data_IF_051563498042
#
_entry.id   IF_051563498042
#
_cell.length_a   1.000
_cell.length_b   1.000
_cell.length_c   1.000
_cell.angle_alpha   90.00
_cell.angle_beta   90.00
_cell.angle_gamma   90.00
#
_symmetry.space_group_name_H-M   'P 1'
#
loop_
_entity.id
_entity.type
_entity.pdbx_description
1 polymer ?
#
# COMPACT_ATOMS: atom_id res chain seq x y z
N UNK A 1 6.75 -1.80 -16.18
CA UNK A 1 7.36 -0.76 -15.58
C UNK A 1 7.38 -1.21 -14.04
N UNK A 2 8.68 -1.40 -13.42
CA UNK A 2 8.98 -1.39 -12.41
C UNK A 2 8.61 -0.42 -11.21
N UNK A 3 7.47 -0.97 -10.60
CA UNK A 3 7.34 0.09 -9.54
C UNK A 3 8.58 0.31 -8.08
N UNK A 4 9.12 1.40 -7.89
CA UNK A 4 10.34 1.71 -7.16
C UNK A 4 9.42 2.66 -6.20
N UNK A 5 9.70 2.16 -4.85
CA UNK A 5 9.26 2.87 -3.75
C UNK A 5 10.68 3.07 -2.94
N UNK A 6 10.79 4.56 -2.78
CA UNK A 6 11.98 5.35 -2.67
C UNK A 6 11.84 5.26 -1.06
N UNK A 7 12.87 5.03 -0.43
CA UNK A 7 12.58 5.31 1.16
C UNK A 7 12.18 6.86 1.59
N UNK A 8 12.10 7.93 0.69
CA UNK A 8 11.44 8.71 1.34
C UNK A 8 9.63 8.16 1.16
N UNK A 9 9.56 8.15 0.10
CA UNK A 9 7.70 7.37 0.24
C UNK A 9 7.31 6.51 0.94
N UNK A 10 8.14 5.57 1.65
CA UNK A 10 7.95 4.94 2.49
C UNK A 10 8.04 5.93 3.83
N UNK A 11 8.91 6.71 4.52
CA UNK A 11 8.92 7.65 5.35
C UNK A 11 7.63 8.56 5.18
N UNK A 12 6.86 9.24 4.20
CA UNK A 12 6.01 9.66 4.33
C UNK A 12 4.94 9.24 4.11
N UNK A 13 4.64 7.53 4.06
CA UNK A 13 3.03 6.88 3.69
C UNK A 13 2.40 6.86 4.66
N UNK A 14 1.29 7.06 4.72
CA UNK A 14 -0.24 6.75 5.08
C UNK A 14 -0.88 5.15 5.39
N UNK A 15 -1.39 4.99 6.89
CA UNK A 15 -2.33 4.16 6.90
C UNK A 15 -3.60 4.35 6.27
N UNK A 16 -3.79 3.63 5.69
CA UNK A 16 -5.20 3.98 4.76
C UNK A 16 -6.47 2.51 5.09
N UNK A 17 -5.88 1.44 5.22
CA UNK A 17 -6.70 0.87 6.28
C UNK A 17 -6.05 -0.33 7.19
N UNK A 18 -6.53 -0.82 8.22
CA UNK A 18 -6.09 -1.39 8.98
C UNK A 18 -6.68 -2.74 9.64
N UNK A 19 -6.61 -3.78 9.55
CA UNK A 19 -6.93 -5.54 9.84
C UNK A 19 -8.06 -5.66 9.49
N UNK A 20 -9.10 -5.99 9.74
CA UNK A 20 -10.26 -6.04 9.85
C UNK A 20 -11.09 -4.98 8.47
N UNK A 21 -10.42 -3.88 8.64
CA UNK A 21 -11.12 -3.05 7.47
C UNK A 21 -10.27 -2.76 6.14
N UNK A 22 -9.49 -3.87 6.02
CA UNK A 22 -8.89 -3.89 4.92
C UNK A 22 -9.83 -5.22 4.34
N UNK A 23 -10.09 -4.94 3.12
CA UNK A 23 -11.16 -5.47 2.41
C UNK A 23 -10.70 -7.13 2.00
N UNK A 24 -9.55 -7.12 1.23
CA UNK A 24 -8.77 -8.72 1.37
C UNK A 24 -8.06 -9.20 2.55
N UNK A 25 -7.94 -8.77 3.71
CA UNK A 25 -7.24 -9.12 5.02
C UNK A 25 -6.98 -10.84 5.08
N UNK A 26 -8.37 -11.64 4.97
CA UNK A 26 -8.58 -12.80 5.08
C UNK A 26 -7.62 -13.64 4.14
N UNK A 27 -7.43 -13.11 2.84
CA UNK A 27 -6.77 -13.70 1.75
C UNK A 27 -5.38 -13.36 2.21
N UNK A 28 -5.07 -12.33 2.67
CA UNK A 28 -3.39 -11.81 2.67
C UNK A 28 -2.89 -13.17 3.79
N UNK A 29 -3.48 -13.01 4.83
CA UNK A 29 -3.51 -13.73 6.33
C UNK A 29 -3.46 -15.07 5.48
N UNK A 30 -4.34 -15.87 4.58
CA UNK A 30 -4.33 -16.88 3.93
C UNK A 30 -2.77 -17.24 2.93
N UNK A 31 -2.48 -16.27 2.13
CA UNK A 31 -1.45 -16.03 1.13
C UNK A 31 -0.07 -16.25 2.08
N UNK A 32 0.23 -15.08 2.97
CA UNK A 32 1.25 -14.69 3.62
C UNK A 32 1.31 -15.03 4.85
N UNK A 33 0.60 -15.47 5.43
CA UNK A 33 0.32 -15.37 7.07
C UNK A 33 0.14 -14.10 7.77
N UNK A 34 0.94 -14.26 8.62
CA UNK A 34 0.59 -13.09 9.72
C UNK A 34 -0.83 -13.07 10.63
N UNK A 35 -0.85 -12.10 11.32
CA UNK A 35 -2.27 -11.54 12.57
C UNK A 35 -3.04 -10.20 11.61
N UNK A 36 -3.50 -11.02 11.26
CA UNK A 36 -5.36 -9.71 10.67
C UNK A 36 -4.72 -8.48 11.13
N UNK A 37 -5.27 -8.58 12.58
CA UNK A 37 -4.89 -7.17 13.37
C UNK A 37 -3.37 -6.09 12.74
N UNK A 38 -2.23 -7.34 12.32
CA UNK A 38 -1.55 -6.58 12.05
C UNK A 38 -0.77 -6.07 10.53
N UNK A 39 -1.88 -6.33 9.85
CA UNK A 39 -1.76 -6.01 7.80
C UNK A 39 -2.27 -4.52 8.15
N UNK A 40 -1.98 -4.03 7.35
CA UNK A 40 -1.70 -2.60 6.80
C UNK A 40 -2.46 -2.24 5.44
N UNK A 41 -2.91 -1.59 5.45
CA UNK A 41 -3.15 -1.35 3.91
C UNK A 41 -2.46 0.62 3.91
N UNK A 42 -1.07 0.85 2.57
CA UNK A 42 -0.39 1.81 2.72
C UNK A 42 -0.49 2.47 1.78
N UNK A 43 -0.68 3.90 1.73
CA UNK A 43 -0.38 4.68 0.70
C UNK A 43 0.83 5.43 0.46
N UNK A 44 1.68 5.65 -0.35
CA UNK A 44 2.85 6.72 -0.79
C UNK A 44 1.84 8.48 -0.78
N UNK A 45 2.66 9.20 -0.88
CA UNK A 45 2.49 10.52 -0.59
C UNK A 45 1.71 10.41 -2.61
N UNK A 46 0.96 11.50 -2.89
CA UNK A 46 0.41 11.68 -4.43
C UNK A 46 2.15 12.20 -4.79
N UNK A 47 1.96 11.77 -6.66
CA UNK A 47 2.87 11.85 -7.02
C UNK A 47 2.20 13.01 -8.52
N UNK A 48 2.53 13.02 -9.22
CA UNK A 48 2.34 14.11 -10.35
C UNK A 48 3.77 13.84 -11.64
N UNK A 49 3.36 13.12 -12.70
CA UNK A 49 3.79 12.45 -13.67
C UNK A 49 3.36 12.79 -14.77
N UNK A 50 3.96 13.56 -15.61
CA UNK A 50 3.02 14.29 -16.71
C UNK A 50 1.85 14.77 -17.14
N UNK A 51 1.14 15.64 -15.75
CA UNK A 51 0.35 15.96 -15.61
C UNK A 51 -0.95 15.23 -15.29
N UNK A 52 -0.50 14.09 -14.57
CA UNK A 52 -1.38 12.67 -13.73
C UNK A 52 -0.74 12.68 -12.65
N UNK A 53 -2.08 12.62 -11.73
CA UNK A 53 -1.44 12.26 -10.37
C UNK A 53 -1.61 10.59 -9.92
N UNK A 54 -0.86 10.12 -9.43
CA UNK A 54 -0.83 8.40 -8.75
C UNK A 54 -0.59 8.58 -7.32
N UNK A 55 -0.75 7.51 -6.93
CA UNK A 55 -0.81 7.11 -5.60
C UNK A 55 0.28 5.46 -5.64
N UNK A 56 1.41 4.89 -4.92
CA UNK A 56 1.39 3.72 -5.03
C UNK A 56 0.56 3.34 -3.21
N UNK A 57 -0.16 2.38 -3.81
CA UNK A 57 -0.61 1.25 -2.52
C UNK A 57 0.00 0.13 -2.40
N UNK A 58 0.02 -0.71 -1.38
CA UNK A 58 0.58 -1.64 -0.84
C UNK A 58 0.25 -2.58 0.99
N UNK A 59 0.31 -3.54 0.98
CA UNK A 59 -0.16 -3.98 1.94
C UNK A 59 1.37 -4.72 2.64
N UNK A 60 1.42 -4.15 3.91
CA UNK A 60 2.26 -4.13 4.85
C UNK A 60 1.75 -4.73 6.06
N UNK A 61 2.86 -5.94 6.51
CA UNK A 61 2.65 -6.46 8.03
C UNK A 61 3.78 -6.14 8.29
N UNK A 62 4.46 -5.76 9.74
CA UNK A 62 5.77 -5.66 10.77
C UNK A 62 6.39 -6.99 10.39
N UNK A 63 6.05 -8.07 10.81
CA UNK A 63 6.68 -9.27 11.20
C UNK A 63 7.23 -9.93 9.27
N UNK A 64 6.37 -9.44 8.74
CA UNK A 64 6.66 -10.90 7.13
C UNK A 64 6.94 -9.32 5.77
N UNK A 65 6.87 -8.00 6.03
CA UNK A 65 6.99 -7.84 5.09
C UNK A 65 6.17 -6.72 4.42
N UNK A 66 6.79 -6.55 2.96
CA UNK A 66 5.70 -5.45 1.94
C UNK A 66 5.31 -6.37 0.68
N UNK A 67 3.91 -6.00 0.24
CA UNK A 67 3.33 -7.15 -0.78
C UNK A 67 2.61 -6.02 -1.41
N UNK A 68 2.53 -6.62 -2.67
CA UNK A 68 1.43 -6.13 -4.08
C UNK A 68 1.58 -4.54 -3.86
N UNK A 69 2.43 -4.31 -4.41
CA UNK A 69 2.61 -2.94 -4.57
C UNK A 69 2.07 -2.36 -5.96
N UNK A 70 0.66 -1.53 -6.03
CA UNK A 70 -0.13 -1.31 -7.28
C UNK A 70 0.51 0.44 -6.90
N UNK A 71 0.60 1.23 -8.28
CA UNK A 71 -0.09 2.10 -9.46
C UNK A 71 -1.39 2.23 -9.08
N UNK A 72 -2.07 3.54 -8.59
CA UNK A 72 -3.42 3.65 -8.49
C UNK A 72 -2.96 5.48 -9.41
N UNK A 73 -4.26 5.48 -10.38
CA UNK A 73 -4.65 6.80 -10.82
C UNK A 73 -5.39 7.49 -9.89
N UNK A 74 -5.32 8.92 -9.42
CA UNK A 74 -6.14 9.76 -9.22
C UNK A 74 -6.65 10.71 -9.66
N UNK A 75 -8.18 10.55 -10.08
CA UNK A 75 -8.65 11.40 -11.08
C UNK A 75 -9.08 12.91 -10.32
N UNK A 76 -8.17 13.72 -10.92
CA UNK A 76 -8.98 15.28 -10.75
C UNK A 76 -10.24 15.19 -10.74
N UNK A 77 -11.06 15.94 -9.79
CA UNK A 77 -12.88 16.20 -9.71
C UNK A 77 -12.39 17.37 -11.62
#
# INVERSE_FOLDING_TARGET
MEVKLTGRMLSQSRVIAKGKRIRDVKRLVAQYGGTASKWFKKSSPQLEIAGRSFEYHWYEHPGIGRFEVKEVQINPL
#
